data_IF_393777490131
#
_entry.id   IF_393777490131
#
_cell.length_a   1.000
_cell.length_b   1.000
_cell.length_c   1.000
_cell.angle_alpha   90.00
_cell.angle_beta   90.00
_cell.angle_gamma   90.00
#
_symmetry.space_group_name_H-M   'P 1'
#
loop_
_entity.id
_entity.type
_entity.pdbx_description
1 polymer ?
#
# COMPACT_ATOMS: atom_id res chain seq x y z
N UNK A 1 5.08 11.05 -10.43
CA UNK A 1 6.55 10.56 -9.93
C UNK A 1 7.11 12.01 -9.71
N UNK A 2 7.47 11.99 -7.96
CA UNK A 2 7.90 12.86 -7.23
C UNK A 2 9.57 13.29 -7.37
N UNK A 3 10.28 14.23 -6.90
CA UNK A 3 11.62 14.21 -6.84
C UNK A 3 12.17 14.47 -5.55
N UNK A 4 11.08 14.11 -4.79
CA UNK A 4 11.10 13.88 -3.16
C UNK A 4 12.50 12.09 -3.06
N UNK A 5 13.07 12.95 -2.29
CA UNK A 5 13.53 11.54 -1.95
C UNK A 5 15.11 10.73 -3.17
N UNK A 6 15.47 12.06 -3.93
CA UNK A 6 16.26 11.80 -5.21
C UNK A 6 17.49 11.79 -4.80
N UNK A 7 17.99 11.53 -2.92
CA UNK A 7 19.16 11.19 -2.43
C UNK A 7 19.37 9.83 -1.78
N UNK A 8 18.36 8.96 -1.44
CA UNK A 8 17.42 7.99 -0.94
C UNK A 8 17.33 6.75 -2.15
N UNK A 9 17.78 6.14 -2.73
CA UNK A 9 17.62 5.09 -3.88
C UNK A 9 16.40 4.28 -3.58
N UNK A 10 16.43 3.98 -2.32
CA UNK A 10 15.21 3.06 -1.90
C UNK A 10 13.43 3.48 -1.76
N UNK A 11 13.70 4.82 -1.10
CA UNK A 11 12.73 5.72 -1.20
C UNK A 11 12.14 5.91 -2.32
N UNK A 12 13.06 6.16 -3.09
CA UNK A 12 12.93 6.76 -4.92
C UNK A 12 12.30 5.83 -5.71
N UNK A 13 12.75 4.85 -5.27
CA UNK A 13 12.35 2.86 -6.07
C UNK A 13 11.28 3.08 -5.15
N UNK A 14 10.72 3.10 -4.00
CA UNK A 14 9.45 2.79 -3.77
C UNK A 14 8.30 3.42 -3.52
N UNK A 15 8.62 4.97 -4.18
CA UNK A 15 7.66 6.25 -5.16
C UNK A 15 7.59 5.52 -6.66
N UNK A 16 8.57 5.33 -6.90
CA UNK A 16 8.21 4.55 -8.51
C UNK A 16 7.47 3.90 -8.72
N UNK A 17 7.73 2.39 -7.50
CA UNK A 17 6.32 1.41 -7.81
C UNK A 17 5.52 1.36 -7.44
N UNK A 18 5.30 2.34 -6.00
CA UNK A 18 3.68 2.54 -5.95
C UNK A 18 3.04 3.39 -6.87
N UNK A 19 3.71 4.39 -7.76
CA UNK A 19 3.11 5.00 -9.05
C UNK A 19 2.55 4.12 -9.84
N UNK A 20 3.40 2.95 -10.30
CA UNK A 20 3.24 2.26 -11.27
C UNK A 20 2.26 0.67 -10.77
N UNK A 21 1.80 0.85 -9.60
CA UNK A 21 0.83 0.06 -9.07
C UNK A 21 -0.30 0.45 -9.00
N UNK A 22 -0.38 1.94 -8.74
CA UNK A 22 -2.16 2.48 -8.88
C UNK A 22 -2.29 1.74 -10.48
N UNK A 23 -1.69 1.87 -11.77
CA UNK A 23 -1.71 1.63 -12.96
C UNK A 23 -2.17 0.17 -13.09
N UNK A 24 -1.69 -0.93 -12.26
CA UNK A 24 -2.00 -2.13 -12.11
C UNK A 24 -3.28 -2.52 -11.13
N UNK A 25 -3.51 -1.72 -10.35
CA UNK A 25 -5.01 -2.26 -9.78
C UNK A 25 -6.26 -1.49 -10.46
N UNK A 26 -5.85 -0.10 -11.22
CA UNK A 26 -7.06 0.69 -12.20
C UNK A 26 -7.07 -0.40 -13.21
N UNK A 27 -6.48 -1.25 -13.77
CA UNK A 27 -6.47 -1.79 -15.04
C UNK A 27 -7.29 -3.58 -14.27
N UNK A 28 -7.72 -3.60 -12.76
CA UNK A 28 -8.53 -4.72 -12.20
C UNK A 28 -9.07 -4.31 -11.01
N UNK A 29 -10.17 -3.20 -11.48
CA UNK A 29 -10.87 -1.97 -11.24
C UNK A 29 -11.95 -2.64 -9.95
N UNK A 30 -12.59 -4.17 -11.17
CA UNK A 30 -13.64 -5.41 -10.73
C UNK A 30 -12.87 -5.71 -9.13
N UNK A 31 -11.68 -6.47 -9.22
CA UNK A 31 -11.15 -7.13 -7.88
C UNK A 31 -10.60 -6.03 -7.12
N UNK A 32 -10.34 -5.17 -7.70
CA UNK A 32 -9.92 -3.70 -6.85
C UNK A 32 -11.47 -3.55 -5.93
N UNK A 33 -12.05 -3.35 -6.54
CA UNK A 33 -13.87 -3.17 -5.83
C UNK A 33 -14.48 -4.34 -5.02
N UNK A 34 -13.87 -6.03 -4.94
CA UNK A 34 -13.88 -6.44 -4.03
C UNK A 34 -13.17 -6.51 -2.91
N UNK A 35 -11.97 -6.19 -3.32
CA UNK A 35 -10.70 -6.28 -2.38
C UNK A 35 -10.83 -4.95 -1.04
N UNK A 36 -11.55 -4.50 -1.83
CA UNK A 36 -12.14 -3.04 -0.99
C UNK A 36 -13.59 -3.38 0.02
N UNK A 37 -14.48 -3.92 -0.41
CA UNK A 37 -15.38 -4.98 0.15
C UNK A 37 -15.12 -5.46 1.49
N UNK A 38 -14.18 -6.21 1.18
CA UNK A 38 -13.72 -7.36 1.96
C UNK A 38 -12.86 -6.52 2.91
N UNK A 39 -11.92 -5.49 2.44
CA UNK A 39 -11.37 -4.34 3.50
C UNK A 39 -12.20 -3.96 4.56
N UNK A 40 -13.42 -3.20 3.60
CA UNK A 40 -14.08 -2.01 5.05
C UNK A 40 -14.98 -3.22 6.29
N UNK A 41 -15.52 -5.01 5.93
CA UNK A 41 -15.80 -5.49 6.75
C UNK A 41 -14.56 -5.97 7.77
N UNK A 42 -13.00 -5.91 7.28
CA UNK A 42 -11.79 -6.12 8.31
C UNK A 42 -11.42 -4.46 9.06
N UNK A 43 -11.98 -3.78 8.66
CA UNK A 43 -11.33 -2.69 8.80
C UNK A 43 -12.42 -1.64 8.60
N UNK A 44 -13.67 -1.30 9.68
CA UNK A 44 -14.63 -0.74 9.33
C UNK A 44 -14.96 0.81 9.43
N UNK A 45 -13.73 0.78 10.32
CA UNK A 45 -13.51 2.67 10.12
C UNK A 45 -11.97 2.85 9.99
N UNK A 46 -11.84 3.87 8.96
CA UNK A 46 -10.64 4.00 7.85
C UNK A 46 -10.21 5.73 8.26
N UNK A 47 -9.03 6.10 8.36
CA UNK A 47 -8.95 7.08 9.00
C UNK A 47 -8.81 7.69 7.16
N UNK A 48 -9.36 9.32 7.20
CA UNK A 48 -9.63 9.95 6.12
C UNK A 48 -8.51 11.33 6.36
N UNK A 49 -8.13 11.89 5.31
CA UNK A 49 -7.07 13.06 5.34
C UNK A 49 -5.81 12.66 5.68
N UNK A 50 -4.63 13.64 5.22
CA UNK A 50 -3.48 13.34 6.08
C UNK A 50 -3.05 13.43 7.21
N UNK A 51 -2.05 13.19 7.98
CA UNK A 51 -1.39 12.07 7.39
C UNK A 51 -1.89 10.41 7.44
N UNK A 52 -2.72 10.14 8.16
CA UNK A 52 -3.15 8.91 8.43
C UNK A 52 -3.66 7.96 7.58
N UNK A 53 -4.90 8.67 6.43
CA UNK A 53 -5.30 8.04 5.57
C UNK A 53 -5.07 9.09 3.92
N UNK A 54 -6.45 8.52 3.45
CA UNK A 54 -6.27 9.27 1.80
C UNK A 54 -7.41 10.06 1.63
N UNK A 55 -7.59 11.04 0.38
CA UNK A 55 -9.01 11.98 0.46
C UNK A 55 -10.26 11.49 1.11
N UNK A 56 -10.74 10.24 0.76
CA UNK A 56 -11.34 9.72 1.51
C UNK A 56 -11.55 8.00 1.61
N UNK A 57 -12.43 7.57 2.21
CA UNK A 57 -12.44 5.85 3.00
C UNK A 57 -11.78 5.02 1.70
N UNK A 58 -12.89 5.32 0.60
CA UNK A 58 -12.55 4.44 -0.75
C UNK A 58 -11.29 4.96 -0.84
N UNK A 59 -10.33 5.67 -1.39
CA UNK A 59 -8.83 5.66 -1.74
C UNK A 59 -8.18 5.36 -0.40
N UNK A 60 -8.83 5.44 0.62
CA UNK A 60 -7.74 4.59 2.09
C UNK A 60 -7.46 3.26 1.52
N UNK A 61 -8.55 2.50 1.62
CA UNK A 61 -8.66 1.05 0.70
C UNK A 61 -8.36 0.85 -0.30
N UNK A 62 -7.86 1.54 -1.31
CA UNK A 62 -7.09 1.54 -2.58
C UNK A 62 -5.49 1.64 -2.25
N UNK A 63 -4.89 2.67 -1.11
CA UNK A 63 -3.43 2.84 -0.61
C UNK A 63 -3.49 1.22 0.25
N UNK A 64 -3.98 0.90 0.55
CA UNK A 64 -4.45 -0.08 1.80
C UNK A 64 -3.57 -1.68 0.72
N UNK A 65 -4.32 -1.59 -0.27
CA UNK A 65 -4.34 -2.67 -1.37
C UNK A 65 -2.83 -2.66 -2.35
N UNK A 66 -2.74 -1.16 -2.81
CA UNK A 66 -1.23 -0.23 -3.73
C UNK A 66 0.04 -0.58 -2.37
N UNK A 67 -0.44 0.08 -1.15
CA UNK A 67 0.92 0.17 -0.01
C UNK A 67 1.43 -1.59 -0.16
N UNK A 68 0.61 -2.34 -0.13
CA UNK A 68 0.32 -4.28 0.47
C UNK A 68 1.40 -4.90 -0.81
N UNK A 69 0.98 -4.05 -2.04
CA UNK A 69 1.58 -4.51 -3.09
C UNK A 69 3.11 -3.80 -3.42
N UNK A 70 2.97 -2.91 -2.84
CA UNK A 70 4.59 -2.03 -2.84
C UNK A 70 5.19 -2.82 -1.81
N UNK A 71 4.70 -3.07 -0.58
CA UNK A 71 5.75 -3.62 0.40
C UNK A 71 6.25 -4.83 -0.37
N UNK A 72 5.47 -5.99 -0.88
CA UNK A 72 5.72 -7.23 -1.58
C UNK A 72 6.92 -6.96 -2.51
N UNK A 73 6.82 -5.83 -3.46
CA UNK A 73 7.86 -5.75 -4.49
C UNK A 73 9.07 -5.21 -3.93
N UNK A 74 9.14 -4.40 -3.04
CA UNK A 74 9.98 -4.04 -2.25
C UNK A 74 10.83 -5.15 -1.87
N UNK A 75 10.38 -6.18 -1.04
CA UNK A 75 10.69 -7.56 -0.85
C UNK A 75 11.45 -8.04 -2.19
N UNK A 76 10.91 -8.38 -3.04
CA UNK A 76 11.69 -8.61 -4.09
C UNK A 76 12.37 -7.58 -4.83
N UNK A 77 12.28 -6.94 -4.87
CA UNK A 77 13.48 -5.63 -5.37
C UNK A 77 14.72 -5.65 -4.52
N UNK A 78 14.45 -5.33 -3.23
CA UNK A 78 15.68 -4.87 -2.27
C UNK A 78 15.51 -5.60 -0.90
N UNK A 79 15.07 -6.60 -0.98
CA UNK A 79 15.56 -7.73 0.16
C UNK A 79 14.22 -7.36 1.55
N UNK A 80 14.35 -8.13 2.44
CA UNK A 80 13.09 -7.89 3.23
C UNK A 80 13.59 -6.77 4.17
N UNK A 81 14.49 -6.81 4.70
CA UNK A 81 15.22 -6.00 5.93
C UNK A 81 15.03 -4.23 5.43
N UNK A 82 15.46 -4.11 3.91
CA UNK A 82 15.60 -2.87 3.69
C UNK A 82 13.84 -2.30 3.27
N UNK A 83 12.84 -3.24 2.81
CA UNK A 83 11.56 -3.32 2.24
C UNK A 83 11.05 -2.68 3.72
N UNK A 84 11.39 -3.74 4.79
CA UNK A 84 10.87 -2.85 5.97
C UNK A 84 11.16 -1.58 6.72
N UNK A 85 12.61 -1.52 6.53
CA UNK A 85 12.65 -0.33 6.50
C UNK A 85 12.00 1.02 5.56
N UNK A 86 11.89 0.58 4.35
CA UNK A 86 11.16 1.54 3.44
C UNK A 86 9.84 2.03 4.84
N UNK A 87 8.97 1.24 4.39
CA UNK A 87 7.65 0.52 5.27
C UNK A 87 7.52 1.45 6.57
N UNK A 88 8.77 1.21 7.85
CA UNK A 88 8.37 1.62 8.67
C UNK A 88 8.71 3.36 8.88
N UNK A 89 9.85 3.82 7.58
CA UNK A 89 10.06 5.36 7.26
C UNK A 89 8.30 5.89 6.48
N UNK A 90 7.95 5.25 5.86
CA UNK A 90 6.33 5.78 5.47
C UNK A 90 5.77 5.82 6.73
N UNK A 91 5.24 4.71 7.57
CA UNK A 91 4.49 4.92 8.50
C UNK A 91 4.37 6.09 9.24
N UNK A 92 5.18 7.03 9.39
CA UNK A 92 5.61 8.39 9.82
C UNK A 92 5.05 9.31 8.93
N UNK A 93 4.44 9.17 7.80
CA UNK A 93 5.10 10.50 6.65
C UNK A 93 3.78 10.45 6.39
N UNK A 94 2.91 9.80 5.47
CA UNK A 94 1.78 9.86 4.76
C UNK A 94 1.27 8.75 4.72
N UNK A 95 -0.06 8.62 4.48
CA UNK A 95 -0.69 7.16 4.90
C UNK A 95 -0.43 6.64 6.24
N UNK A 96 -0.18 6.89 7.07
CA UNK A 96 0.69 6.68 8.63
C UNK A 96 -0.25 5.38 8.84
N UNK A 97 -1.31 5.47 8.85
CA UNK A 97 -1.86 4.45 9.12
C UNK A 97 -1.97 3.11 8.30
N UNK A 98 -2.20 3.47 7.33
CA UNK A 98 -2.02 2.71 6.18
C UNK A 98 -0.81 1.34 6.24
N UNK A 99 0.63 2.14 6.46
CA UNK A 99 1.56 1.16 6.40
C UNK A 99 1.84 0.52 8.28
N UNK A 100 0.89 1.59 8.96
CA UNK A 100 1.21 0.68 10.12
C UNK A 100 0.12 -0.57 10.12
N UNK A 101 -0.76 -0.41 9.86
CA UNK A 101 -1.84 -1.42 9.34
C UNK A 101 -1.04 -2.85 8.96
N UNK A 102 -0.12 -2.21 7.63
CA UNK A 102 0.65 -3.35 6.72
C UNK A 102 1.68 -3.87 7.57
N UNK A 103 2.10 -3.45 8.46
CA UNK A 103 3.20 -3.88 9.49
C UNK A 103 2.77 -4.84 10.74
N UNK A 104 1.57 -4.50 10.95
CA UNK A 104 1.12 -5.14 12.08
C UNK A 104 -0.27 -6.58 11.66
N UNK A 105 -0.70 -5.74 10.15
CA UNK A 105 -2.13 -7.03 9.60
C UNK A 105 -1.68 -7.32 8.18
N UNK A 106 -0.25 -6.88 7.77
CA UNK A 106 -0.15 -7.16 6.44
C UNK A 106 -0.31 -8.65 6.01
N UNK A 107 -0.46 -9.72 6.74
CA UNK A 107 -0.80 -11.15 6.26
C UNK A 107 -2.62 -10.69 5.72
N UNK A 108 -3.65 -10.54 6.80
CA UNK A 108 -4.58 -10.39 6.64
C UNK A 108 -5.07 -9.37 5.06
N UNK A 109 -4.53 -8.47 5.27
CA UNK A 109 -4.77 -7.28 4.12
C UNK A 109 -4.08 -8.36 2.71
N UNK A 110 -3.17 -9.13 3.15
CA UNK A 110 -2.50 -10.12 1.77
C UNK A 110 -3.15 -11.43 1.20
N UNK A 111 -4.14 -11.61 2.29
CA UNK A 111 -5.01 -12.95 2.21
C UNK A 111 -6.36 -12.51 1.52
N UNK A 112 -6.48 -11.17 1.51
CA UNK A 112 -8.01 -10.57 0.67
C UNK A 112 -7.53 -9.99 -0.30
N UNK A 113 -5.91 -9.57 -0.86
CA UNK A 113 -5.29 -9.30 -1.96
C UNK A 113 -5.36 -10.14 -2.76
N UNK A 114 -4.60 -11.32 -2.14
CA UNK A 114 -4.60 -12.87 -3.07
C UNK A 114 -5.87 -13.78 -3.40
N UNK A 115 -7.33 -13.56 -2.15
CA UNK A 115 -8.16 -14.24 -2.55
C UNK A 115 -8.90 -13.64 -3.90
N UNK A 116 -8.70 -11.97 -4.49
CA UNK A 116 -9.44 -11.51 -5.32
C UNK A 116 -8.08 -11.35 -6.97
N UNK A 117 -7.11 -11.91 -7.04
CA UNK A 117 -6.00 -12.56 -7.61
C UNK A 117 -5.71 -11.07 -8.27
N UNK A 118 -5.19 -10.36 -7.47
CA UNK A 118 -4.46 -8.99 -7.59
C UNK A 118 -2.85 -9.08 -7.22
N UNK A 119 -2.60 -10.24 -7.62
CA UNK A 119 -1.32 -10.49 -7.19
C UNK A 119 -0.14 -10.65 -8.62
N UNK A 120 0.86 -9.98 -8.61
CA UNK A 120 1.19 -9.22 -10.69
C UNK A 120 2.40 -10.35 -10.53
#
# INVERSE_FOLDING_TARGET
MSTRHLRDDELLLATFVHEQLHWFVDRHDEALALARADLAKLFPEVPVGYPEGARDERSTYVHLVVCYLEYRALIQLVGGLRARWVIEFWSHDHYAWVYRTLLERGRDVGGIVAARGLLP
#
